data_IF_438735472373
#
_entry.id   IF_438735472373
#
_cell.length_a   1.000
_cell.length_b   1.000
_cell.length_c   1.000
_cell.angle_alpha   90.00
_cell.angle_beta   90.00
_cell.angle_gamma   90.00
#
_symmetry.space_group_name_H-M   'P 1'
#
loop_
_entity.id
_entity.type
_entity.pdbx_description
1 polymer ?
#
# COMPACT_ATOMS: atom_id res chain seq x y z
N UNK A 1 23.84 12.94 -35.28
CA UNK A 1 24.15 12.87 -34.04
C UNK A 1 22.73 13.29 -33.19
N UNK A 2 21.88 12.70 -33.22
CA UNK A 2 20.29 13.63 -32.77
C UNK A 2 19.67 13.11 -32.13
N UNK A 3 19.17 11.64 -31.94
CA UNK A 3 18.59 10.73 -31.18
C UNK A 3 19.34 10.88 -29.72
N UNK A 4 20.62 10.38 -29.49
CA UNK A 4 20.87 11.30 -28.07
C UNK A 4 20.68 12.33 -27.09
N UNK A 5 20.06 13.45 -27.70
CA UNK A 5 19.53 14.69 -27.28
C UNK A 5 17.91 14.31 -26.73
N UNK A 6 17.26 13.61 -27.47
CA UNK A 6 15.61 13.22 -27.57
C UNK A 6 15.77 12.46 -26.19
N UNK A 7 16.57 11.48 -26.24
CA UNK A 7 16.23 10.37 -25.27
C UNK A 7 17.48 11.09 -23.76
N UNK A 8 18.25 11.86 -23.33
CA UNK A 8 18.58 12.39 -22.43
C UNK A 8 17.62 13.93 -21.61
N UNK A 9 16.96 14.27 -23.19
CA UNK A 9 15.67 14.88 -22.17
C UNK A 9 14.64 14.41 -21.70
N UNK A 10 14.03 12.93 -22.41
CA UNK A 10 13.35 12.19 -21.75
C UNK A 10 13.50 11.50 -20.56
N UNK A 11 14.86 11.68 -20.53
CA UNK A 11 15.39 10.68 -18.96
C UNK A 11 15.16 11.33 -17.57
N UNK A 12 15.13 12.61 -17.93
CA UNK A 12 14.80 13.73 -17.08
C UNK A 12 13.74 13.93 -16.22
N UNK A 13 12.23 14.10 -17.33
CA UNK A 13 11.07 13.72 -16.99
C UNK A 13 10.95 12.63 -15.95
N UNK A 14 11.21 11.44 -16.79
CA UNK A 14 11.03 9.82 -16.08
C UNK A 14 11.84 10.28 -14.51
N UNK A 15 12.41 10.35 -14.58
CA UNK A 15 13.12 10.34 -13.06
C UNK A 15 13.21 11.48 -12.25
N UNK A 16 12.65 12.66 -12.71
CA UNK A 16 11.62 13.36 -12.15
C UNK A 16 10.04 12.60 -11.48
N UNK A 17 9.70 12.32 -11.94
CA UNK A 17 8.45 11.34 -12.16
C UNK A 17 8.65 10.07 -11.34
N UNK A 18 9.66 9.58 -11.23
CA UNK A 18 9.95 8.00 -10.75
C UNK A 18 10.35 8.86 -9.25
N UNK A 19 11.08 10.25 -8.84
CA UNK A 19 11.38 10.89 -7.74
C UNK A 19 9.86 11.67 -7.06
N UNK A 20 9.26 11.83 -7.57
CA UNK A 20 7.90 12.72 -7.45
C UNK A 20 6.95 11.52 -7.19
N UNK A 21 6.89 9.83 -7.63
CA UNK A 21 6.40 8.85 -6.95
C UNK A 21 6.92 8.22 -5.60
N UNK A 22 8.52 8.48 -6.01
CA UNK A 22 9.14 7.42 -4.74
C UNK A 22 8.89 8.44 -3.21
N UNK A 23 9.07 9.90 -3.12
CA UNK A 23 8.80 11.01 -2.25
C UNK A 23 7.61 10.98 -2.28
N UNK A 24 6.47 10.72 -2.79
CA UNK A 24 4.94 10.75 -2.77
C UNK A 24 4.50 9.08 -2.31
N UNK A 25 5.03 8.14 -2.36
CA UNK A 25 4.94 6.79 -2.28
C UNK A 25 4.77 6.66 -0.56
N UNK A 26 5.76 7.91 -0.57
CA UNK A 26 6.17 7.50 1.27
C UNK A 26 5.11 8.19 1.91
N UNK A 27 4.76 9.04 1.24
CA UNK A 27 3.48 9.50 2.73
C UNK A 27 1.76 8.89 1.86
N UNK A 28 1.48 8.25 0.68
CA UNK A 28 0.46 8.00 0.33
C UNK A 28 -0.53 6.60 1.56
N UNK A 29 -1.56 7.36 1.29
CA UNK A 29 -3.21 6.37 2.30
C UNK A 29 -2.97 5.16 1.76
N UNK A 30 -2.48 4.78 0.68
CA UNK A 30 -2.49 3.40 0.16
C UNK A 30 -1.96 2.50 0.72
N UNK A 31 -0.94 2.39 1.95
CA UNK A 31 -0.46 1.79 3.10
C UNK A 31 -1.35 1.20 4.13
N UNK A 32 -2.45 2.78 4.44
CA UNK A 32 -3.40 2.74 5.22
C UNK A 32 -4.43 1.92 5.09
N UNK A 33 -4.80 2.26 4.23
CA UNK A 33 -5.84 0.82 3.62
C UNK A 33 -5.48 -0.39 4.01
N UNK A 34 -4.14 -1.07 3.57
CA UNK A 34 -3.77 -2.13 3.25
C UNK A 34 -3.21 -2.80 4.94
N UNK A 35 -2.56 -1.53 5.76
CA UNK A 35 -2.32 -2.01 6.69
C UNK A 35 -3.55 -1.91 8.09
N UNK A 36 -4.70 -1.37 7.79
CA UNK A 36 -6.07 -1.61 8.56
C UNK A 36 -6.58 -2.51 8.19
N UNK A 37 -6.77 -3.29 7.05
CA UNK A 37 -7.43 -4.34 7.19
C UNK A 37 -6.57 -5.51 8.36
N UNK A 38 -5.11 -5.61 8.16
CA UNK A 38 -4.50 -6.45 8.45
C UNK A 38 -4.40 -6.23 9.85
N UNK A 39 -4.38 -5.20 10.45
CA UNK A 39 -4.39 -4.81 11.75
C UNK A 39 -5.36 -4.50 12.63
N UNK A 40 -6.92 -4.33 11.99
CA UNK A 40 -8.10 -4.04 12.55
C UNK A 40 -9.02 -4.63 12.06
N UNK A 41 -9.24 -4.79 11.07
CA UNK A 41 -10.36 -5.62 10.21
C UNK A 41 -9.99 -7.37 10.29
N UNK A 42 -8.74 -7.91 10.17
CA UNK A 42 -7.95 -9.29 10.15
C UNK A 42 -8.39 -9.64 11.98
N UNK A 43 -7.77 -8.99 12.96
CA UNK A 43 -7.72 -9.53 14.31
C UNK A 43 -9.22 -9.29 14.57
N UNK A 44 -10.00 -8.33 14.34
CA UNK A 44 -11.42 -8.64 14.52
C UNK A 44 -12.09 -9.35 14.36
N UNK A 45 -12.20 -10.18 13.32
CA UNK A 45 -13.20 -11.01 12.92
C UNK A 45 -12.82 -12.06 13.39
N UNK A 46 -11.17 -12.48 13.10
CA UNK A 46 -10.58 -13.70 14.15
C UNK A 46 -10.89 -13.50 15.66
N UNK A 47 -10.98 -12.59 16.24
CA UNK A 47 -11.06 -12.87 17.65
C UNK A 47 -12.66 -13.02 17.34
N UNK A 48 -13.83 -11.97 16.99
CA UNK A 48 -15.38 -11.94 16.63
C UNK A 48 -15.61 -14.12 16.64
N UNK A 49 -14.64 -14.54 15.56
CA UNK A 49 -15.18 -15.70 15.57
C UNK A 49 -14.48 -17.14 16.55
N UNK A 50 -13.49 -16.08 16.68
CA UNK A 50 -13.12 -16.97 18.30
C UNK A 50 -13.90 -17.43 20.02
N UNK A 51 -14.48 -15.13 19.40
CA UNK A 51 -15.53 -15.21 21.03
C UNK A 51 -16.88 -16.27 20.33
N UNK A 52 -17.49 -15.71 19.29
CA UNK A 52 -18.76 -16.79 18.95
C UNK A 52 -18.57 -18.01 18.22
N UNK A 53 -17.61 -18.59 18.92
CA UNK A 53 -17.10 -20.15 18.79
C UNK A 53 -17.54 -20.31 20.51
N UNK A 54 -16.49 -19.79 21.17
CA UNK A 54 -16.67 -19.90 22.92
C UNK A 54 -18.11 -19.82 23.35
N UNK A 55 -18.31 -18.88 22.88
CA UNK A 55 -20.22 -18.65 23.54
C UNK A 55 -21.09 -19.89 22.84
N UNK A 56 -20.66 -20.35 21.70
CA UNK A 56 -21.79 -21.68 21.70
C UNK A 56 -21.19 -23.08 21.66
N UNK A 57 -19.88 -22.70 22.30
CA UNK A 57 -19.77 -24.18 23.27
C UNK A 57 -20.16 -24.22 24.95
N UNK A 58 -20.64 -23.23 25.28
CA UNK A 58 -21.47 -23.33 26.67
C UNK A 58 -22.58 -23.90 26.76
N UNK A 59 -23.03 -24.77 25.77
CA UNK A 59 -23.90 -25.70 26.23
C UNK A 59 -24.12 -27.13 26.18
#
# INVERSE_FOLDING_TARGET
MEIQQTHRKMNRPLVSLALVRSVGQASTPQQSHAAFFTTVIIPAIVGGIATGTAVGTVS
#
